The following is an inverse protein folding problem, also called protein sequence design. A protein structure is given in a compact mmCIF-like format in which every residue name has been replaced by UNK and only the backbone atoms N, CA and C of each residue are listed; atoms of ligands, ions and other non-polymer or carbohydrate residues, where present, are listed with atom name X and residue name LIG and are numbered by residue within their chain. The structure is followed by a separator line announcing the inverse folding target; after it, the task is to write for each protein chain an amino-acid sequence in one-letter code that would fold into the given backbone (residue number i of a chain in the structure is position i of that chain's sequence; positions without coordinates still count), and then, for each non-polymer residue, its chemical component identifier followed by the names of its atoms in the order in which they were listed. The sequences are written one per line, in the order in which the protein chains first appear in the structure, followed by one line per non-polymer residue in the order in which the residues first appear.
data_IF_917150286039
#
_entry.id   IF_917150286039
#
_cell.length_a   1.000
_cell.length_b   1.000
_cell.length_c   1.000
_cell.angle_alpha   90.00
_cell.angle_beta   90.00
_cell.angle_gamma   90.00
#
_symmetry.space_group_name_H-M   'P 1'
#
loop_
_entity.id
_entity.type
_entity.pdbx_description
1 polymer ?
#
# COMPACT_ATOMS: atom_id res chain seq x y z
N UNK A 1 -9.37 9.17 2.88
CA UNK A 1 -9.08 9.40 4.32
C UNK A 1 -7.40 8.66 4.44
N UNK A 2 -7.36 9.19 6.39
CA UNK A 2 -6.17 8.40 6.67
C UNK A 2 -6.18 7.54 7.91
N UNK A 3 -5.32 6.97 7.85
CA UNK A 3 -5.42 5.75 8.79
C UNK A 3 -5.46 6.23 10.57
N UNK A 4 -6.17 6.68 10.92
CA UNK A 4 -6.14 7.48 12.63
C UNK A 4 -5.25 6.15 13.77
N UNK A 5 -5.69 5.14 13.32
CA UNK A 5 -5.49 4.00 13.91
C UNK A 5 -3.49 3.86 13.96
N UNK A 6 -3.41 4.09 12.85
CA UNK A 6 -1.45 3.93 13.29
C UNK A 6 -0.79 5.35 13.92
N UNK A 7 -1.30 6.43 14.59
CA UNK A 7 -0.98 7.29 15.26
C UNK A 7 -1.16 6.82 16.74
N UNK A 8 -1.20 5.72 17.07
CA UNK A 8 -1.45 5.09 18.53
C UNK A 8 -0.62 3.58 18.06
N UNK A 9 -0.57 2.90 17.50
CA UNK A 9 -0.75 1.92 16.80
C UNK A 9 0.35 1.59 15.46
N UNK A 10 1.28 2.32 15.41
CA UNK A 10 1.88 1.80 14.26
C UNK A 10 3.14 1.21 14.26
N UNK A 11 2.94 0.14 14.94
CA UNK A 11 3.39 -1.32 14.98
C UNK A 11 2.88 -2.15 14.01
N UNK A 12 1.33 -2.06 13.93
CA UNK A 12 0.43 -2.97 12.85
C UNK A 12 0.96 -3.35 11.58
N UNK A 13 1.96 -2.05 11.42
CA UNK A 13 3.02 -1.86 10.05
C UNK A 13 3.62 -3.12 9.96
N UNK A 14 4.04 -3.39 11.04
CA UNK A 14 4.87 -4.59 11.22
C UNK A 14 4.66 -5.46 11.03
N UNK A 15 3.37 -5.86 11.85
CA UNK A 15 1.94 -7.33 12.34
C UNK A 15 1.66 -7.61 10.83
N UNK A 16 1.22 -6.65 10.17
CA UNK A 16 0.11 -6.65 8.93
C UNK A 16 0.32 -5.59 8.11
N UNK A 17 1.60 -5.47 7.22
CA UNK A 17 1.70 -4.55 6.56
C UNK A 17 0.23 -4.23 5.16
N UNK A 18 -0.75 -5.01 5.12
CA UNK A 18 -1.78 -5.61 3.78
C UNK A 18 -2.92 -4.83 4.37
N UNK A 19 -3.23 -5.58 5.92
CA UNK A 19 -4.59 -4.48 6.34
C UNK A 19 -4.01 -3.40 7.53
N UNK A 20 -2.68 -3.27 7.67
CA UNK A 20 -2.59 -1.78 8.81
C UNK A 20 -2.19 -0.56 7.12
N UNK A 21 -3.34 -0.29 6.28
CA UNK A 21 -3.22 0.90 5.56
C UNK A 21 -2.96 2.19 5.83
N UNK A 22 -1.98 3.01 5.20
CA UNK A 22 -1.73 4.60 5.65
C UNK A 22 -2.81 5.28 5.15
N UNK A 23 -3.36 5.57 4.13
CA UNK A 23 -3.53 6.80 2.95
C UNK A 23 -5.17 5.84 2.14
N UNK A 24 -6.19 6.50 1.79
CA UNK A 24 -6.92 5.71 0.91
C UNK A 24 -6.60 7.41 -0.23
N UNK A 25 -6.89 6.86 -1.11
CA UNK A 25 -7.04 8.30 -1.72
C UNK A 25 -7.84 7.99 -3.24
N UNK A 26 -8.62 9.41 -3.36
CA UNK A 26 -9.42 9.18 -4.61
C UNK A 26 -8.74 9.57 -5.86
N UNK A 27 -8.85 8.60 -7.20
CA UNK A 27 -7.86 8.54 -7.99
C UNK A 27 -8.33 9.94 -8.93
N UNK A 28 -7.89 10.79 -9.22
CA UNK A 28 -7.99 11.39 -10.67
C UNK A 28 -8.26 10.84 -11.88
N UNK A 29 -7.21 10.36 -12.59
CA UNK A 29 -7.28 8.88 -13.33
C UNK A 29 -7.40 7.94 -13.13
N UNK A 30 -7.99 6.79 -13.25
CA UNK A 30 -7.69 5.54 -13.00
C UNK A 30 -7.37 4.44 -14.12
N UNK A 31 -6.73 5.03 -15.02
CA UNK A 31 -5.90 5.09 -16.11
C UNK A 31 -4.21 4.48 -15.05
N UNK A 32 -3.41 5.14 -14.57
CA UNK A 32 -2.76 5.24 -13.64
C UNK A 32 -2.06 3.91 -13.27
N UNK A 33 -3.57 3.19 -12.74
CA UNK A 33 -3.09 1.68 -12.23
C UNK A 33 -2.25 1.03 -12.96
N UNK A 34 -2.25 1.41 -14.84
CA UNK A 34 -1.61 0.52 -15.51
C UNK A 34 -0.24 1.04 -15.79
N UNK A 35 0.34 1.90 -14.76
CA UNK A 35 1.80 2.20 -15.08
C UNK A 35 2.28 1.66 -13.74
N UNK A 36 1.80 0.96 -12.86
CA UNK A 36 2.20 0.46 -11.28
C UNK A 36 2.36 -1.31 -11.70
N UNK A 37 3.59 -1.97 -11.04
CA UNK A 37 4.46 -3.07 -10.75
C UNK A 37 2.73 -3.55 -10.29
N UNK A 38 2.14 -4.89 -11.00
CA UNK A 38 1.79 -5.67 -10.61
C UNK A 38 2.14 -6.77 -9.24
N UNK A 39 1.98 -8.23 -8.78
CA UNK A 39 2.69 -9.02 -7.99
C UNK A 39 3.77 -10.00 -8.14
N UNK A 40 4.20 -10.03 -9.43
CA UNK A 40 5.37 -10.61 -10.14
C UNK A 40 5.91 -10.39 -10.37
N UNK A 41 6.17 -8.58 -11.26
CA UNK A 41 6.66 -7.66 -11.20
C UNK A 41 7.68 -7.20 -9.78
N UNK A 42 6.82 -7.25 -8.93
CA UNK A 42 6.90 -6.17 -7.60
C UNK A 42 8.14 -7.87 -6.93
N UNK A 43 7.38 -8.81 -7.21
CA UNK A 43 8.91 -9.90 -6.66
C UNK A 43 9.92 -9.82 -7.42
N UNK A 44 9.46 -9.95 -8.89
CA UNK A 44 11.03 -10.04 -9.04
C UNK A 44 11.96 -8.35 -8.93
N UNK A 45 11.46 -7.11 -8.69
CA UNK A 45 11.91 -6.02 -8.74
C UNK A 45 12.63 -6.57 -6.90
N UNK A 46 12.20 -7.03 -6.32
CA UNK A 46 13.05 -7.28 -4.81
C UNK A 46 14.19 -8.10 -4.83
N UNK A 47 13.74 -9.13 -5.90
CA UNK A 47 14.35 -10.35 -5.94
C UNK A 47 14.39 -11.50 -5.37
N UNK A 48 12.97 -11.49 -4.88
CA UNK A 48 12.73 -12.66 -4.14
C UNK A 48 12.30 -14.11 -5.35
#
# INVERSE_FOLDING_TARGET
AVNGELEDTPEKVNEDAYAAWIIKVEMSNPSEVDALMDAAAYQSFIGE
#
